data_IF_903678365073
#
_entry.id   IF_903678365073
#
_cell.length_a   1.000
_cell.length_b   1.000
_cell.length_c   1.000
_cell.angle_alpha   90.00
_cell.angle_beta   90.00
_cell.angle_gamma   90.00
#
_symmetry.space_group_name_H-M   'P 1'
#
loop_
_entity.id
_entity.type
_entity.pdbx_description
1 polymer ?
#
# COMPACT_ATOMS: atom_id res chain seq x y z
N UNK A 1 7.04 -10.11 -5.79
CA UNK A 1 5.63 -10.97 -6.38
C UNK A 1 5.37 -11.61 -7.81
N UNK A 2 5.00 -12.39 -7.91
CA UNK A 2 5.09 -13.26 -9.15
C UNK A 2 3.07 -14.16 -9.93
N UNK A 3 3.19 -14.39 -10.86
CA UNK A 3 1.99 -15.48 -11.67
C UNK A 3 2.92 -16.46 -12.34
N UNK A 4 2.48 -17.79 -12.13
CA UNK A 4 2.77 -18.63 -12.99
C UNK A 4 1.28 -19.57 -13.20
N UNK A 5 0.83 -19.60 -14.16
CA UNK A 5 -0.46 -20.39 -15.20
C UNK A 5 -1.99 -20.53 -13.54
N UNK A 6 -1.82 -18.85 -13.69
CA UNK A 6 -2.97 -18.32 -12.59
C UNK A 6 -2.38 -18.40 -11.15
N UNK A 7 -1.32 -18.85 -10.82
CA UNK A 7 -1.01 -19.19 -9.31
C UNK A 7 -0.37 -18.38 -8.78
N UNK A 8 -0.74 -17.46 -8.04
CA UNK A 8 0.67 -16.07 -7.38
C UNK A 8 1.35 -16.77 -6.25
N UNK A 9 2.51 -16.46 -6.56
CA UNK A 9 3.46 -16.84 -5.97
C UNK A 9 4.45 -15.67 -5.26
N UNK A 10 5.00 -15.95 -4.60
CA UNK A 10 6.27 -15.46 -4.00
C UNK A 10 7.99 -15.51 -3.68
N UNK A 11 8.55 -15.00 -4.27
CA UNK A 11 10.00 -15.52 -3.19
C UNK A 11 10.16 -14.74 -1.67
N UNK A 12 10.17 -16.47 -0.86
CA UNK A 12 10.40 -15.94 0.38
C UNK A 12 11.55 -16.75 1.34
N UNK A 13 11.44 -15.60 2.32
CA UNK A 13 12.28 -15.90 3.48
C UNK A 13 11.53 -15.90 4.48
N UNK A 14 12.26 -17.22 5.69
CA UNK A 14 11.95 -17.42 6.86
C UNK A 14 12.40 -15.74 8.09
N UNK A 15 11.90 -15.95 8.23
CA UNK A 15 12.22 -14.58 9.33
C UNK A 15 12.04 -15.14 11.18
N UNK A 16 13.20 -14.93 11.20
CA UNK A 16 13.52 -15.13 13.08
C UNK A 16 13.76 -13.81 13.85
N UNK A 17 12.87 -13.59 14.16
CA UNK A 17 12.45 -12.46 15.39
C UNK A 17 13.55 -12.60 16.72
N UNK A 18 14.35 -11.56 17.06
CA UNK A 18 14.94 -11.44 18.41
C UNK A 18 14.74 -10.33 18.79
N UNK A 19 14.81 -10.36 20.31
CA UNK A 19 14.77 -8.77 21.37
C UNK A 19 16.71 -8.75 21.49
N UNK A 20 17.11 -8.21 20.72
CA UNK A 20 18.49 -7.83 20.23
C UNK A 20 18.65 -6.44 19.16
N UNK A 21 18.76 -5.30 20.18
CA UNK A 21 19.02 -4.03 19.15
C UNK A 21 20.03 -4.09 18.18
N UNK A 22 21.24 -4.62 17.97
CA UNK A 22 22.12 -4.58 17.53
C UNK A 22 21.74 -5.79 16.34
N UNK A 23 21.19 -6.79 16.69
CA UNK A 23 20.53 -7.84 15.32
C UNK A 23 19.44 -8.48 15.55
N UNK A 24 18.11 -7.72 15.72
CA UNK A 24 17.07 -7.98 15.72
C UNK A 24 16.17 -9.01 14.76
N UNK A 25 16.85 -9.29 13.62
CA UNK A 25 16.39 -10.43 13.05
C UNK A 25 17.45 -11.34 11.96
N UNK A 26 17.20 -12.04 11.94
CA UNK A 26 18.25 -12.92 10.53
C UNK A 26 16.94 -13.65 9.67
N UNK A 27 17.11 -13.79 8.46
CA UNK A 27 16.37 -14.41 7.43
C UNK A 27 17.10 -15.45 7.05
N UNK A 28 16.51 -16.84 7.02
CA UNK A 28 17.11 -17.90 6.11
C UNK A 28 16.74 -17.48 4.38
N UNK A 29 17.23 -19.31 4.05
CA UNK A 29 17.22 -19.28 2.73
C UNK A 29 15.60 -18.68 2.10
N UNK A 30 16.40 -17.74 0.52
CA UNK A 30 15.17 -17.63 -0.05
C UNK A 30 14.28 -19.10 -0.74
N UNK A 31 12.87 -19.09 -1.13
CA UNK A 31 12.08 -20.02 -1.66
C UNK A 31 10.98 -19.48 -2.50
N UNK A 32 10.76 -20.24 -3.20
CA UNK A 32 9.48 -19.97 -3.76
C UNK A 32 7.96 -20.68 -3.36
N UNK A 33 7.40 -19.52 -3.03
CA UNK A 33 5.73 -19.65 -2.30
C UNK A 33 4.91 -19.74 -2.99
N UNK A 34 3.41 -20.87 -3.00
CA UNK A 34 2.39 -20.31 -3.81
C UNK A 34 1.73 -19.36 -2.61
N UNK A 35 1.31 -17.99 -2.85
CA UNK A 35 0.47 -16.94 -1.86
C UNK A 35 -0.96 -17.93 -1.66
N UNK A 36 -1.50 -18.89 -2.47
CA UNK A 36 -2.65 -19.13 -2.00
C UNK A 36 -2.99 -19.92 -0.27
N UNK A 37 -1.83 -20.30 -0.27
CA UNK A 37 -1.15 -21.26 1.24
C UNK A 37 -1.02 -20.40 2.21
N UNK A 38 -0.95 -19.56 2.04
CA UNK A 38 -0.57 -18.90 3.15
C UNK A 38 -1.70 -18.48 4.29
N UNK A 39 -1.63 -18.48 5.44
CA UNK A 39 -3.20 -18.71 6.11
C UNK A 39 -3.06 -16.76 6.13
N UNK A 40 -1.99 -16.33 6.19
CA UNK A 40 -2.17 -14.60 6.38
C UNK A 40 -1.01 -13.84 5.48
N UNK A 41 -1.63 -12.66 4.76
CA UNK A 41 -0.23 -12.23 4.01
C UNK A 41 -0.66 -10.28 4.53
N UNK A 42 0.18 -9.81 4.76
CA UNK A 42 0.40 -8.60 5.05
C UNK A 42 0.79 -7.58 4.22
N UNK A 43 -0.09 -6.68 3.58
CA UNK A 43 0.59 -5.76 2.52
C UNK A 43 1.34 -4.95 3.31
N UNK A 44 2.53 -4.89 3.26
CA UNK A 44 3.23 -3.54 4.00
C UNK A 44 3.88 -2.81 3.62
N UNK A 45 4.05 -2.78 1.97
CA UNK A 45 4.55 -2.24 0.88
C UNK A 45 4.48 -0.91 1.13
N UNK A 46 5.68 0.06 1.72
CA UNK A 46 6.02 1.58 1.32
C UNK A 46 5.06 2.16 0.25
N UNK A 47 4.77 3.25 -0.06
CA UNK A 47 4.27 4.34 -0.64
C UNK A 47 5.72 4.33 -1.58
N UNK A 48 6.02 4.90 -3.24
CA UNK A 48 5.21 5.33 -3.94
C UNK A 48 3.70 4.32 -4.73
N UNK A 49 2.72 4.91 -4.44
CA UNK A 49 1.27 3.77 -5.18
C UNK A 49 1.74 4.12 -6.77
N UNK A 50 2.76 3.80 -6.94
CA UNK A 50 2.77 3.17 -8.44
C UNK A 50 2.04 2.33 -9.50
N UNK A 51 2.80 1.80 -10.57
CA UNK A 51 2.32 0.76 -11.25
C UNK A 51 2.73 -0.51 -10.95
N UNK A 52 3.57 -0.59 -10.21
CA UNK A 52 4.31 -1.88 -9.56
C UNK A 52 3.58 -1.88 -8.32
N UNK A 53 3.18 -1.33 -7.07
CA UNK A 53 2.45 -1.10 -6.11
C UNK A 53 0.15 -1.82 -6.56
N UNK A 54 0.49 -1.10 -7.81
CA UNK A 54 -0.97 -1.66 -8.51
C UNK A 54 -1.41 -3.39 -8.98
N UNK A 55 0.15 -3.87 -9.21
CA UNK A 55 0.24 -5.24 -10.00
C UNK A 55 0.50 -5.95 -8.57
N UNK A 56 1.34 -5.51 -7.75
CA UNK A 56 1.13 -6.13 -6.32
C UNK A 56 0.27 -6.34 -5.89
N UNK A 57 -0.82 -5.62 -5.95
CA UNK A 57 -2.11 -5.53 -5.04
C UNK A 57 -2.93 -6.47 -6.55
N UNK A 58 -2.86 -6.57 -7.34
CA UNK A 58 -3.65 -7.70 -8.53
C UNK A 58 -2.76 -8.72 -8.41
N UNK A 59 -2.27 -8.97 -7.58
CA UNK A 59 -1.12 -10.53 -7.64
C UNK A 59 -2.17 -11.06 -6.37
N UNK A 60 -1.85 -9.82 -5.58
CA UNK A 60 -2.31 -10.49 -3.75
C UNK A 60 -4.13 -10.82 -3.92
N UNK A 61 -4.63 -10.00 -4.94
CA UNK A 61 -6.25 -10.37 -5.34
C UNK A 61 -6.31 -12.04 -5.46
N UNK A 62 -5.18 -12.03 -6.83
CA UNK A 62 -5.14 -13.61 -7.37
C UNK A 62 -5.74 -15.03 -5.60
N UNK A 63 -4.22 -14.18 -4.71
CA UNK A 63 -3.73 -15.28 -3.88
C UNK A 63 -4.72 -15.44 -2.88
N UNK A 64 -5.59 -14.02 -2.49
CA UNK A 64 -7.30 -14.14 -1.85
C UNK A 64 -7.78 -15.36 -2.67
N UNK A 65 -8.18 -14.91 -3.61
CA UNK A 65 -8.85 -16.05 -4.09
C UNK A 65 -8.98 -17.08 -4.05
N UNK A 66 -7.44 -17.43 -3.92
CA UNK A 66 -7.26 -18.67 -3.93
C UNK A 66 -7.04 -19.39 -2.36
N UNK A 67 -7.36 -18.76 -1.49
CA UNK A 67 -8.11 -18.65 0.05
C UNK A 67 -7.00 -18.12 1.05
N UNK A 68 -5.76 -17.50 0.44
CA UNK A 68 -5.42 -16.79 1.39
C UNK A 68 -5.80 -15.63 2.04
N UNK A 69 -5.81 -15.42 3.57
CA UNK A 69 -6.05 -14.20 3.94
C UNK A 69 -5.49 -12.65 3.79
N UNK A 70 -5.66 -11.82 3.03
CA UNK A 70 -5.06 -10.94 2.77
C UNK A 70 -5.47 -9.49 3.31
N UNK A 71 -4.72 -8.47 4.03
CA UNK A 71 -4.63 -7.34 5.20
C UNK A 71 -3.75 -6.24 4.35
N UNK A 72 -3.96 -5.11 4.18
CA UNK A 72 -5.33 -4.77 4.37
C UNK A 72 -6.04 -5.34 2.61
N UNK A 73 -7.23 -5.67 2.60
CA UNK A 73 -7.88 -6.18 1.33
C UNK A 73 -6.83 -4.95 -0.08
N UNK A 74 -6.72 -6.29 -0.90
CA UNK A 74 -5.88 -5.57 -2.04
C UNK A 74 -6.68 -4.57 -2.79
N UNK A 75 -8.16 -5.00 -3.27
CA UNK A 75 -8.97 -3.74 -3.78
C UNK A 75 -9.39 -2.58 -2.79
N UNK A 76 -9.65 -2.64 -1.48
CA UNK A 76 -9.45 -1.52 -0.83
C UNK A 76 -8.41 -0.75 -1.42
N UNK A 77 -7.00 -1.26 -1.19
CA UNK A 77 -5.80 -0.65 -1.27
C UNK A 77 -5.80 0.24 -2.65
N UNK A 78 -6.36 -0.66 -3.40
CA UNK A 78 -6.38 0.82 -4.97
C UNK A 78 -7.29 1.66 -5.09
N UNK A 79 -8.27 1.43 -4.07
CA UNK A 79 -10.03 2.43 -4.43
C UNK A 79 -9.97 2.80 -3.57
N UNK A 80 -9.03 2.78 -2.65
CA UNK A 80 -8.56 3.58 -1.34
C UNK A 80 -7.47 4.72 -1.27
N UNK A 81 -7.49 5.68 -1.62
CA UNK A 81 -6.08 6.66 -1.58
C UNK A 81 -6.57 6.99 -0.27
N UNK A 82 -5.19 7.47 0.48
CA UNK A 82 -5.50 7.77 1.63
C UNK A 82 -5.74 9.04 1.96
N UNK A 83 -5.44 10.16 1.08
CA UNK A 83 -6.04 11.48 0.91
C UNK A 83 -7.05 11.63 0.52
N UNK A 84 -7.83 10.93 -0.83
CA UNK A 84 -9.04 11.06 -1.43
C UNK A 84 -9.80 10.68 -0.03
N UNK A 85 -9.49 9.54 0.33
CA UNK A 85 -10.58 8.55 1.23
C UNK A 85 -11.32 9.36 2.35
N UNK A 86 -9.98 10.14 2.50
CA UNK A 86 -10.04 11.44 4.16
C UNK A 86 -11.44 12.30 3.64
N UNK A 87 -11.79 12.55 2.18
CA UNK A 87 -12.95 13.19 2.02
C UNK A 87 -14.35 12.80 1.79
N UNK A 88 -14.35 11.51 2.12
CA UNK A 88 -15.52 10.78 2.79
C UNK A 88 -15.89 10.93 4.09
N UNK A 89 -15.68 11.93 4.59
CA UNK A 89 -15.20 12.67 6.06
C UNK A 89 -15.19 13.73 6.45
N UNK A 90 -16.11 14.81 5.51
CA UNK A 90 -15.43 15.86 5.45
C UNK A 90 -15.28 16.67 6.95
N UNK A 91 -16.19 16.19 7.94
CA UNK A 91 -16.44 17.01 9.24
C UNK A 91 -14.73 16.57 9.82
N UNK A 92 -14.36 15.59 9.57
CA UNK A 92 -13.19 15.12 10.19
C UNK A 92 -12.08 15.98 9.27
N UNK A 93 -12.03 16.51 8.63
CA UNK A 93 -11.07 17.30 7.60
C UNK A 93 -10.94 18.40 7.70
N UNK A 94 -9.51 19.11 7.24
CA UNK A 94 -9.35 20.68 7.46
C UNK A 94 -9.86 21.26 6.36
N UNK A 95 -10.15 22.30 5.75
CA UNK A 95 -10.27 22.62 4.64
C UNK A 95 -9.41 22.13 3.32
N UNK A 96 -9.71 21.51 1.83
CA UNK A 96 -8.79 20.62 1.36
C UNK A 96 -9.12 20.96 0.43
N UNK A 97 -7.98 20.67 -0.89
CA UNK A 97 -8.15 21.26 -2.66
C UNK A 97 -7.34 20.15 -2.82
N UNK A 98 -7.83 19.37 -4.27
CA UNK A 98 -6.83 18.47 -4.52
C UNK A 98 -7.40 19.11 -6.37
N UNK A 99 -6.19 19.73 -6.60
CA UNK A 99 -5.94 19.63 -7.95
C UNK A 99 -4.64 19.75 -8.64
N UNK A 100 -4.86 19.65 -9.94
CA UNK A 100 -3.21 19.41 -10.97
C UNK A 100 -3.12 21.42 -11.30
N UNK A 101 -3.70 22.10 -11.50
CA UNK A 101 -3.62 23.81 -11.49
C UNK A 101 -3.27 24.50 -10.79
N UNK A 102 -1.57 25.14 -10.55
CA UNK A 102 -1.12 25.56 -10.11
C UNK A 102 -1.41 26.64 -9.67
N UNK A 103 -2.56 27.81 -10.16
CA UNK A 103 -3.64 28.76 -10.07
C UNK A 103 -4.52 28.60 -9.08
N UNK A 104 -5.10 27.40 -9.28
CA UNK A 104 -5.69 26.67 -7.93
C UNK A 104 -5.40 26.81 -6.65
N UNK A 105 -3.94 26.03 -6.82
CA UNK A 105 -3.22 25.71 -5.19
C UNK A 105 -2.61 27.17 -5.04
N UNK A 106 -2.45 27.79 -5.81
CA UNK A 106 -1.94 29.31 -4.57
C UNK A 106 -3.00 30.11 -4.36
N UNK A 107 -3.90 29.59 -5.18
CA UNK A 107 -5.55 30.83 -4.69
C UNK A 107 -6.05 29.71 -3.34
N UNK A 108 -6.03 28.90 -3.48
CA UNK A 108 -6.13 28.36 -1.49
C UNK A 108 -5.13 28.59 -0.73
N UNK A 109 -3.82 28.53 -0.98
CA UNK A 109 -2.79 29.00 -0.25
C UNK A 109 -2.96 30.14 0.00
N UNK A 110 -3.38 31.49 -0.80
CA UNK A 110 -3.60 32.68 -0.60
C UNK A 110 -5.11 32.93 0.66
N UNK A 111 -5.99 32.08 0.62
CA UNK A 111 -6.91 32.03 1.19
C UNK A 111 -6.77 31.88 2.72
N UNK A 112 -5.88 30.54 2.93
CA UNK A 112 -6.01 29.65 4.02
C UNK A 112 -4.73 30.62 4.65
N UNK A 113 -3.77 31.09 4.10
CA UNK A 113 -2.36 31.15 4.82
C UNK A 113 -1.43 30.13 4.21
N UNK A 114 -1.28 29.37 5.67
CA UNK A 114 -0.33 28.02 5.66
C UNK A 114 -1.20 26.60 4.96
N UNK A 115 -0.36 26.07 4.67
CA UNK A 115 -1.29 24.82 2.83
C UNK A 115 -0.28 23.45 3.22
N UNK A 116 -0.32 22.43 3.44
CA UNK A 116 0.32 21.19 3.81
C UNK A 116 -0.09 20.72 2.18
N UNK A 117 1.19 20.63 1.22
CA UNK A 117 0.63 20.25 -0.07
C UNK A 117 2.20 18.85 -0.04
N UNK A 118 0.47 17.68 -0.48
CA UNK A 118 0.92 16.10 -0.53
C UNK A 118 0.63 15.75 -2.26
N UNK A 119 1.87 15.08 -3.10
CA UNK A 119 1.42 14.34 -3.85
C UNK A 119 0.02 13.09 -3.73
N UNK A 120 -0.56 12.85 -5.00
CA UNK A 120 -1.37 11.39 -4.33
C UNK A 120 -0.89 10.05 -4.02
N UNK A 121 0.61 9.92 -4.80
CA UNK A 121 1.25 8.69 -5.41
C UNK A 121 1.99 8.70 -4.11
N UNK A 122 2.47 9.31 -3.47
CA UNK A 122 3.81 9.63 -2.76
C UNK A 122 3.34 9.74 -1.34
N UNK A 123 4.20 9.95 -0.32
CA UNK A 123 4.40 10.42 1.10
C UNK A 123 4.54 11.46 1.58
#
# INVERSE_FOLDING_TARGET
>A
LGVRDGVAFAEVAPLQVRDDPAGWFETGPVSHRALGAADLILMRKDPPVDAEYVHDTQILSLAQRAGARVVNDPAGLRDHNEKLAALEFPDCCPPTLVSRKSSEIKAFVAEHGDAVLKTLDGM
#
